data_IF_370654173069
#
_entry.id   IF_370654173069
#
_cell.length_a   1.000
_cell.length_b   1.000
_cell.length_c   1.000
_cell.angle_alpha   90.00
_cell.angle_beta   90.00
_cell.angle_gamma   90.00
#
_symmetry.space_group_name_H-M   'P 1'
#
loop_
_entity.id
_entity.type
_entity.pdbx_description
1 polymer ?
#
# COMPACT_ATOMS: atom_id res chain seq x y z
N UNK A 1 -0.21 25.15 -19.75
CA UNK A 1 -0.49 23.66 -18.38
C UNK A 1 0.57 24.45 -18.05
N UNK A 2 0.19 24.43 -16.22
CA UNK A 2 1.17 24.50 -15.18
C UNK A 2 1.63 23.45 -14.18
N UNK A 3 2.58 22.64 -14.59
CA UNK A 3 2.57 21.67 -13.69
C UNK A 3 2.76 22.55 -12.03
N UNK A 4 1.29 22.31 -11.38
CA UNK A 4 1.65 22.36 -9.97
C UNK A 4 2.78 22.17 -9.14
N UNK A 5 3.66 22.85 -8.25
CA UNK A 5 4.04 22.71 -7.37
C UNK A 5 4.07 21.94 -6.19
N UNK A 6 2.61 22.05 -6.01
CA UNK A 6 2.10 21.39 -4.74
C UNK A 6 1.81 20.21 -4.76
N UNK A 7 1.89 19.44 -6.00
CA UNK A 7 1.64 17.85 -6.37
C UNK A 7 3.23 17.26 -5.79
N UNK A 8 3.05 17.08 -4.14
CA UNK A 8 4.43 15.97 -3.64
C UNK A 8 4.11 15.31 -3.63
N UNK A 9 4.84 14.03 -4.81
CA UNK A 9 4.77 12.92 -4.67
C UNK A 9 3.77 12.04 -4.82
N UNK A 10 2.53 12.00 -5.11
CA UNK A 10 1.37 11.21 -5.62
C UNK A 10 1.78 9.78 -5.44
N UNK A 11 2.92 9.33 -6.33
CA UNK A 11 3.06 8.12 -7.05
C UNK A 11 3.59 7.01 -5.57
N UNK A 12 4.39 7.30 -4.77
CA UNK A 12 5.10 6.72 -4.12
C UNK A 12 3.99 6.06 -2.68
N UNK A 13 3.01 6.55 -2.10
CA UNK A 13 2.28 6.41 -1.53
C UNK A 13 0.96 4.96 -1.90
N UNK A 14 0.62 4.95 -3.31
CA UNK A 14 0.04 3.94 -3.78
C UNK A 14 0.41 2.27 -3.72
N UNK A 15 -0.11 1.59 -3.61
CA UNK A 15 -0.68 0.16 -3.69
C UNK A 15 -0.97 -0.50 -4.34
N UNK A 16 -0.38 -1.28 -4.85
CA UNK A 16 -1.25 -2.46 -5.96
C UNK A 16 -1.61 -3.62 -5.85
N UNK A 17 -2.29 -4.51 -6.20
CA UNK A 17 -2.41 -5.81 -6.23
C UNK A 17 -1.34 -6.96 -6.58
N UNK A 18 -0.42 -5.83 -7.52
CA UNK A 18 1.27 -6.29 -8.10
C UNK A 18 1.85 -6.96 -7.48
N UNK A 19 2.64 -8.22 -7.54
CA UNK A 19 3.05 -9.23 -6.88
C UNK A 19 4.55 -8.62 -5.98
N UNK A 20 5.11 -7.82 -6.65
CA UNK A 20 6.25 -7.33 -5.98
C UNK A 20 5.70 -5.81 -4.94
N UNK A 21 4.61 -5.71 -4.72
CA UNK A 21 3.91 -4.77 -3.76
C UNK A 21 3.44 -5.98 -2.67
N UNK A 22 2.65 -6.91 -3.18
CA UNK A 22 2.47 -7.67 -2.09
C UNK A 22 3.35 -8.76 -1.67
N UNK A 23 4.39 -9.16 -2.17
CA UNK A 23 5.66 -9.46 -1.66
C UNK A 23 6.47 -8.67 -0.54
N UNK A 24 6.41 -7.38 -1.23
CA UNK A 24 6.79 -6.25 -0.05
C UNK A 24 6.02 -6.14 1.10
N UNK A 25 4.56 -6.19 0.99
CA UNK A 25 3.86 -6.37 2.33
C UNK A 25 3.65 -7.32 3.15
N UNK A 26 3.76 -8.53 2.88
CA UNK A 26 3.90 -9.85 3.21
C UNK A 26 5.44 -10.10 4.18
N UNK A 27 6.35 -9.41 3.23
CA UNK A 27 7.43 -9.38 4.03
C UNK A 27 7.74 -8.30 5.25
N UNK A 28 7.57 -7.34 4.60
CA UNK A 28 7.15 -5.60 5.98
C UNK A 28 6.48 -6.19 7.31
N UNK A 29 5.21 -6.72 6.72
CA UNK A 29 4.07 -7.12 7.95
C UNK A 29 4.33 -8.94 8.35
N UNK A 30 5.25 -9.94 7.82
CA UNK A 30 5.39 -10.99 7.90
C UNK A 30 3.82 -11.81 7.98
N UNK A 31 3.29 -11.27 7.03
CA UNK A 31 1.83 -11.60 6.66
C UNK A 31 1.63 -12.68 5.64
N UNK A 32 0.57 -13.62 5.54
CA UNK A 32 0.34 -14.30 4.29
C UNK A 32 -0.61 -13.46 3.09
N UNK A 33 0.22 -13.62 1.94
CA UNK A 33 -0.53 -13.17 0.49
C UNK A 33 -2.47 -12.83 0.83
N UNK A 34 -2.83 -13.92 1.35
CA UNK A 34 -3.91 -13.80 1.23
C UNK A 34 -4.56 -12.18 1.92
N UNK A 35 -3.85 -12.47 3.31
CA UNK A 35 -4.07 -11.18 4.63
C UNK A 35 -3.99 -9.79 4.02
N UNK A 36 -2.31 -9.39 2.82
CA UNK A 36 -2.17 -8.59 2.46
C UNK A 36 -3.19 -8.00 1.15
N UNK A 37 -3.85 -9.24 0.22
CA UNK A 37 -4.27 -8.65 -0.44
C UNK A 37 -5.59 -7.99 0.21
N UNK A 38 -6.49 -8.77 1.15
CA UNK A 38 -7.55 -8.53 2.18
C UNK A 38 -7.44 -6.73 2.64
N UNK A 39 -5.91 -6.76 2.99
CA UNK A 39 -5.78 -5.34 3.71
C UNK A 39 -5.61 -4.08 2.04
N UNK A 40 -5.16 -4.73 1.31
CA UNK A 40 -5.19 -4.09 0.37
C UNK A 40 -6.34 -3.49 -0.35
N UNK A 41 -8.14 -4.27 -0.19
CA UNK A 41 -8.62 -4.06 -0.19
C UNK A 41 -9.55 -3.44 0.63
N UNK A 42 -9.35 -3.38 1.84
CA UNK A 42 -10.47 -3.14 2.82
C UNK A 42 -9.42 -1.73 3.39
N UNK A 43 -8.48 -1.32 3.04
CA UNK A 43 -7.67 -0.07 3.35
C UNK A 43 -7.71 0.87 2.01
N UNK A 44 -7.87 0.10 1.16
CA UNK A 44 -7.53 0.74 -0.51
C UNK A 44 -6.61 0.81 -0.53
N UNK A 45 -6.01 1.59 -1.93
CA UNK A 45 -4.78 1.77 -2.48
C UNK A 45 -3.36 2.22 -1.84
N UNK A 46 -3.97 2.86 -0.87
CA UNK A 46 -3.03 3.81 0.42
C UNK A 46 -1.84 3.17 1.15
N UNK A 47 -0.29 2.89 1.12
CA UNK A 47 0.36 2.33 1.36
C UNK A 47 0.36 2.36 3.18
N UNK A 48 -0.22 3.78 3.38
CA UNK A 48 0.17 3.87 4.51
C UNK A 48 -1.00 3.08 5.33
N UNK A 49 -2.40 2.90 5.06
CA UNK A 49 -3.21 2.19 5.84
C UNK A 49 -3.22 1.41 5.55
N UNK A 50 -2.95 0.88 4.45
CA UNK A 50 -2.63 -0.80 4.30
C UNK A 50 -1.64 -1.43 5.77
N UNK A 51 -0.26 -1.21 5.61
CA UNK A 51 0.45 -1.04 6.97
C UNK A 51 -0.10 -0.48 7.99
N UNK A 52 -0.76 0.29 7.81
CA UNK A 52 -1.57 0.73 9.26
C UNK A 52 -2.64 -0.65 9.85
N UNK A 53 -3.27 -1.25 9.20
CA UNK A 53 -4.15 -2.06 8.94
C UNK A 53 -3.35 -3.60 9.14
N UNK A 54 -2.42 -3.68 8.87
CA UNK A 54 -1.51 -4.54 9.04
C UNK A 54 -0.65 -4.77 10.29
N UNK A 55 -0.41 -3.56 10.93
CA UNK A 55 0.32 -3.51 12.04
C UNK A 55 -0.39 -3.26 13.11
N UNK A 56 -1.64 -2.92 13.13
CA UNK A 56 -2.54 -2.73 13.87
C UNK A 56 -3.45 -3.55 14.61
N UNK A 57 -3.30 -5.18 14.33
CA UNK A 57 -3.32 -5.88 15.25
C UNK A 57 -2.51 -6.43 15.78
#
# INVERSE_FOLDING_TARGET
MADDPKKKGRDRELVSEQEHEVAYLMRTAKVTRQKALEAIREAGPSREKVMAFLQGK
#
